data_IF_329630481570
#
_entry.id   IF_329630481570
#
_cell.length_a   1.000
_cell.length_b   1.000
_cell.length_c   1.000
_cell.angle_alpha   90.00
_cell.angle_beta   90.00
_cell.angle_gamma   90.00
#
_symmetry.space_group_name_H-M   'P 1'
#
loop_
_entity.id
_entity.type
_entity.pdbx_description
1 polymer ?
#
# COMPACT_ATOMS: atom_id res chain seq x y z
N UNK A 1 -15.27 10.15 -21.84
CA UNK A 1 -14.52 10.29 -20.61
C UNK A 1 -13.57 9.18 -21.03
N UNK A 2 -12.31 9.79 -20.36
CA UNK A 2 -11.11 8.98 -20.30
C UNK A 2 -11.16 8.29 -19.19
N UNK A 3 -10.16 6.97 -19.68
CA UNK A 3 -9.86 5.87 -18.49
C UNK A 3 -8.78 6.34 -17.47
N UNK A 4 -8.38 6.03 -16.76
CA UNK A 4 -7.45 6.60 -15.54
C UNK A 4 -6.41 5.41 -16.15
N UNK A 5 -5.71 4.72 -17.18
CA UNK A 5 -4.42 4.26 -17.52
C UNK A 5 -3.25 4.72 -16.90
N UNK A 6 -2.60 4.06 -15.44
CA UNK A 6 -1.60 4.43 -14.90
C UNK A 6 -1.47 5.61 -14.27
N UNK A 7 -2.82 6.64 -13.41
CA UNK A 7 -3.23 7.27 -12.77
C UNK A 7 -2.95 6.94 -11.32
N UNK A 8 -2.15 7.47 -10.56
CA UNK A 8 -2.38 7.36 -9.24
C UNK A 8 -2.21 8.64 -8.40
N UNK A 9 -2.38 9.66 -9.38
CA UNK A 9 -2.84 11.10 -8.64
C UNK A 9 -4.24 11.67 -8.60
N UNK A 10 -4.61 11.60 -7.86
CA UNK A 10 -6.39 11.35 -7.53
C UNK A 10 -6.61 13.07 -8.26
N UNK A 11 -5.53 14.57 -7.96
CA UNK A 11 -6.36 15.51 -8.33
C UNK A 11 -5.78 15.89 -10.03
N UNK A 12 -5.08 15.03 -10.38
CA UNK A 12 -4.89 14.59 -11.93
C UNK A 12 -6.14 14.06 -12.70
N UNK A 13 -6.37 13.00 -12.01
CA UNK A 13 -7.70 12.38 -12.08
C UNK A 13 -9.15 13.27 -12.37
N UNK A 14 -9.09 13.80 -11.60
CA UNK A 14 -10.40 15.18 -11.44
C UNK A 14 -10.38 15.68 -12.39
N UNK A 15 -9.27 16.75 -12.47
CA UNK A 15 -9.33 18.14 -12.94
C UNK A 15 -9.16 17.49 -14.98
N UNK A 16 -8.48 16.77 -15.11
CA UNK A 16 -8.45 15.94 -16.76
C UNK A 16 -9.83 15.08 -17.40
N UNK A 17 -11.09 15.03 -16.09
CA UNK A 17 -12.21 14.16 -16.61
C UNK A 17 -12.13 12.76 -16.76
N UNK A 18 -11.28 12.42 -16.37
CA UNK A 18 -11.00 10.76 -16.44
C UNK A 18 -12.36 9.82 -15.63
N UNK A 19 -12.43 8.77 -16.23
CA UNK A 19 -13.63 7.73 -15.09
C UNK A 19 -12.99 7.53 -13.73
N UNK A 20 -14.04 8.05 -12.82
CA UNK A 20 -13.32 7.46 -11.00
C UNK A 20 -14.37 6.97 -10.88
N UNK A 21 -13.66 5.86 -9.60
CA UNK A 21 -14.56 5.42 -8.95
C UNK A 21 -14.44 5.78 -7.58
N UNK A 22 -15.48 6.41 -6.85
CA UNK A 22 -15.42 6.79 -5.73
C UNK A 22 -15.53 6.48 -4.93
N UNK A 23 -14.45 6.44 -3.65
CA UNK A 23 -13.71 5.72 -2.81
C UNK A 23 -13.56 7.03 -1.66
N UNK A 24 -13.99 8.05 -1.89
CA UNK A 24 -14.06 9.37 -0.96
C UNK A 24 -14.72 9.31 0.71
N UNK A 25 -15.69 8.01 1.14
CA UNK A 25 -16.13 7.70 1.84
C UNK A 25 -14.99 6.95 2.85
N UNK A 26 -13.97 6.99 2.81
CA UNK A 26 -12.70 6.31 2.89
C UNK A 26 -12.03 7.35 4.10
N UNK A 27 -12.24 9.45 3.66
CA UNK A 27 -11.92 9.77 4.60
C UNK A 27 -12.81 10.05 5.88
N UNK A 28 -14.16 9.96 5.61
CA UNK A 28 -15.26 9.53 6.90
C UNK A 28 -14.54 8.83 7.89
N UNK A 29 -14.17 7.42 7.24
CA UNK A 29 -14.09 6.41 7.92
C UNK A 29 -12.52 6.81 9.24
N UNK A 30 -11.67 7.12 8.04
CA UNK A 30 -10.39 7.46 8.92
C UNK A 30 -10.66 8.47 10.06
N UNK A 31 -11.89 9.65 9.88
CA UNK A 31 -11.98 10.38 10.77
C UNK A 31 -12.60 9.93 11.99
N UNK A 32 -14.01 8.97 11.71
CA UNK A 32 -14.98 8.29 12.38
C UNK A 32 -14.07 7.27 13.54
N UNK A 33 -13.10 6.56 12.69
CA UNK A 33 -12.19 5.59 13.44
C UNK A 33 -10.50 6.33 14.40
N UNK A 34 -10.36 7.35 13.85
CA UNK A 34 -8.99 8.13 13.96
C UNK A 34 -8.01 7.21 14.74
N UNK A 35 -7.21 6.18 13.79
CA UNK A 35 -6.52 5.50 13.86
C UNK A 35 -5.05 6.21 14.05
N UNK A 36 -4.54 5.90 15.09
CA UNK A 36 -3.12 6.93 14.98
C UNK A 36 -2.40 6.47 13.89
N UNK A 37 -1.72 5.13 13.59
CA UNK A 37 -1.31 4.11 12.61
C UNK A 37 -2.21 3.66 12.04
N UNK A 38 -2.69 3.62 10.65
CA UNK A 38 -2.83 2.64 9.87
C UNK A 38 -2.29 2.06 8.68
N UNK A 39 -1.78 0.63 8.60
CA UNK A 39 -1.16 0.32 7.36
C UNK A 39 -2.26 -0.49 6.86
N UNK A 40 -2.52 -0.02 5.46
CA UNK A 40 -3.34 -0.80 4.54
C UNK A 40 -2.56 -1.49 3.81
N UNK A 41 -2.90 -3.07 3.44
CA UNK A 41 -2.14 -4.07 2.60
C UNK A 41 -2.90 -4.51 1.55
N UNK A 42 -2.69 -4.28 0.23
CA UNK A 42 -3.31 -4.74 -1.03
C UNK A 42 -2.14 -5.26 -1.80
N UNK A 43 -2.42 -6.14 -2.55
CA UNK A 43 -1.76 -6.68 -4.00
C UNK A 43 -1.31 -5.38 -4.78
N UNK A 44 0.07 -5.39 -5.82
CA UNK A 44 0.41 -4.53 -6.51
C UNK A 44 -1.40 -3.85 -7.46
N UNK A 45 -0.79 -2.84 -7.77
CA UNK A 45 -2.39 -2.54 -9.03
C UNK A 45 -3.52 -2.32 -8.41
N UNK A 46 -4.48 -2.61 -6.77
CA UNK A 46 -5.36 -2.28 -6.43
C UNK A 46 -5.56 -0.96 -6.10
N UNK A 47 -4.64 0.04 -6.35
CA UNK A 47 -5.20 1.71 -6.24
C UNK A 47 -4.34 2.32 -4.59
N UNK A 48 -3.33 1.62 -4.68
CA UNK A 48 -2.94 2.05 -3.42
C UNK A 48 -2.23 3.70 -3.07
N UNK A 49 -1.94 3.79 -3.80
CA UNK A 49 -1.12 4.82 -4.42
C UNK A 49 -2.12 6.29 -4.56
N UNK A 50 -3.23 5.75 -5.33
CA UNK A 50 -4.26 6.57 -5.95
C UNK A 50 -5.09 6.62 -4.21
N UNK A 51 -5.10 5.79 -3.60
CA UNK A 51 -6.11 6.22 -1.99
C UNK A 51 -5.20 7.28 -1.24
N UNK A 52 -3.68 6.85 -1.33
CA UNK A 52 -3.17 7.36 -0.45
C UNK A 52 -3.20 9.36 -1.11
N UNK A 53 -2.91 9.57 -2.26
CA UNK A 53 -3.10 10.91 -2.88
C UNK A 53 -4.74 11.28 -2.64
N UNK A 54 -5.81 10.81 -2.19
CA UNK A 54 -6.77 11.42 -1.94
C UNK A 54 -6.76 12.10 -0.68
N UNK A 55 -6.28 11.17 0.56
CA UNK A 55 -6.00 12.38 1.90
C UNK A 55 -5.49 13.82 1.64
N UNK A 56 -4.22 13.19 0.97
CA UNK A 56 -3.32 14.34 0.44
C UNK A 56 -4.29 15.40 0.20
N UNK A 57 -4.51 15.23 -0.45
CA UNK A 57 -5.44 16.51 -1.20
C UNK A 57 -6.82 17.50 -0.52
N UNK A 58 -7.24 16.00 0.40
CA UNK A 58 -8.36 16.58 1.23
C UNK A 58 -7.96 16.89 2.56
N UNK A 59 -6.70 16.56 3.14
CA UNK A 59 -5.86 17.76 4.53
C UNK A 59 -5.35 18.66 4.48
N UNK A 60 -4.08 18.82 3.01
CA UNK A 60 -3.38 19.16 2.93
C UNK A 60 -3.44 21.28 3.25
N UNK A 61 -3.49 21.75 4.37
CA UNK A 61 -3.37 22.91 4.04
C UNK A 61 -2.42 24.03 3.54
N UNK A 62 -1.32 23.46 2.74
CA UNK A 62 -0.52 24.07 1.97
C UNK A 62 -1.93 24.94 0.61
N UNK A 63 -2.89 23.91 0.36
CA UNK A 63 -3.96 24.15 -0.63
C UNK A 63 -5.05 24.76 0.45
N UNK A 64 -5.10 25.07 1.20
CA UNK A 64 -6.34 25.58 1.93
C UNK A 64 -7.93 24.94 1.17
N UNK A 65 -8.83 26.01 1.54
CA UNK A 65 -10.26 25.32 0.52
C UNK A 65 -9.56 25.42 -0.63
N UNK A 66 -9.00 25.92 -1.65
CA UNK A 66 -8.18 25.59 -3.05
C UNK A 66 -8.63 24.39 -3.53
N UNK A 67 -8.79 23.25 -2.39
CA UNK A 67 -9.24 21.92 -3.20
C UNK A 67 -10.86 21.15 -3.55
N UNK A 68 -11.34 21.95 -2.84
CA UNK A 68 -12.97 21.91 -2.56
C UNK A 68 -13.55 21.15 -3.60
N UNK A 69 -13.33 21.65 -4.62
CA UNK A 69 -13.49 21.51 -6.12
C UNK A 69 -13.25 19.89 -6.84
N UNK A 70 -12.12 19.53 -5.91
CA UNK A 70 -11.55 18.15 -6.72
C UNK A 70 -12.41 17.20 -5.75
N UNK A 71 -13.66 17.50 -4.77
CA UNK A 71 -14.55 16.56 -3.65
C UNK A 71 -15.87 16.90 -4.47
N UNK A 72 -16.02 18.01 -5.20
CA UNK A 72 -17.42 18.20 -5.97
C UNK A 72 -18.12 17.16 -6.36
N UNK A 73 -19.19 16.84 -5.68
CA UNK A 73 -20.17 15.27 -6.11
C UNK A 73 -19.76 14.20 -5.94
N UNK A 74 -18.64 14.04 -4.73
CA UNK A 74 -18.17 12.87 -4.29
C UNK A 74 -19.09 12.46 -2.89
N UNK A 75 -18.78 10.99 -2.55
CA UNK A 75 -19.57 11.02 -1.19
C UNK A 75 -19.07 11.40 -0.12
N UNK A 76 -17.71 11.87 0.05
CA UNK A 76 -17.38 13.01 1.12
C UNK A 76 -18.18 13.94 1.42
N UNK A 77 -18.43 14.91 0.23
CA UNK A 77 -18.92 15.83 0.29
C UNK A 77 -20.63 15.75 0.71
N UNK A 78 -21.33 14.71 0.29
CA UNK A 78 -22.22 13.92 0.64
C UNK A 78 -22.59 13.90 2.08
N UNK A 79 -21.87 13.06 2.91
CA UNK A 79 -21.59 13.22 4.15
C UNK A 79 -21.45 14.75 5.20
N UNK A 80 -21.09 15.75 4.63
CA UNK A 80 -21.57 16.76 4.82
C UNK A 80 -20.67 17.30 5.96
N UNK A 81 -20.73 18.28 6.80
CA UNK A 81 -20.81 19.24 8.04
C UNK A 81 -20.99 17.56 9.01
N UNK A 82 -20.03 17.10 9.88
CA UNK A 82 -18.15 17.45 10.44
C UNK A 82 -17.56 17.48 9.90
N UNK A 83 -17.37 16.70 8.43
CA UNK A 83 -16.39 15.98 7.61
C UNK A 83 -15.61 17.10 6.93
N UNK A 84 -16.41 17.63 6.08
CA UNK A 84 -16.02 18.96 4.93
C UNK A 84 -15.14 20.02 5.96
N UNK A 85 -15.24 19.89 6.98
CA UNK A 85 -14.32 21.05 7.54
C UNK A 85 -13.15 20.68 8.08
N UNK A 86 -12.94 19.75 7.74
CA UNK A 86 -11.46 18.96 8.41
C UNK A 86 -10.87 19.24 6.95
N UNK A 87 -11.46 19.78 5.97
CA UNK A 87 -10.42 19.57 4.56
C UNK A 87 -9.73 21.33 4.69
N UNK A 88 -8.14 20.93 4.16
CA UNK A 88 -7.80 21.76 3.99
C UNK A 88 -6.88 22.36 5.46
N UNK A 89 -7.07 21.97 6.37
CA UNK A 89 -7.03 22.19 7.75
C UNK A 89 -5.64 21.64 8.38
N UNK A 90 -4.84 20.79 7.88
CA UNK A 90 -3.56 19.85 8.50
C UNK A 90 -2.38 20.15 7.53
N UNK A 91 -1.51 20.25 7.86
CA UNK A 91 -0.01 19.88 6.91
C UNK A 91 0.04 18.41 6.79
N UNK A 92 0.60 18.24 6.09
CA UNK A 92 0.53 16.53 5.28
C UNK A 92 1.67 16.15 4.64
N UNK A 93 2.33 15.18 4.82
CA UNK A 93 3.38 14.64 4.17
C UNK A 93 3.57 13.81 3.64
N UNK A 94 3.47 13.21 2.28
CA UNK A 94 3.58 12.33 1.66
C UNK A 94 4.74 11.74 1.05
N UNK A 95 5.07 10.57 1.07
CA UNK A 95 6.85 10.06 0.97
C UNK A 95 6.41 8.87 0.05
N UNK A 96 6.85 8.77 -0.94
CA UNK A 96 7.07 7.00 -1.37
C UNK A 96 8.37 6.31 -1.30
N UNK A 97 8.78 5.37 -0.80
CA UNK A 97 9.94 4.44 -0.77
C UNK A 97 10.01 3.14 -2.34
N UNK A 98 9.14 3.71 -2.71
CA UNK A 98 9.29 2.95 -4.20
C UNK A 98 10.36 2.58 -5.23
N UNK A 99 11.29 3.99 -4.81
CA UNK A 99 12.09 4.06 -5.91
C UNK A 99 13.73 3.81 -4.90
N UNK A 100 13.31 3.47 -3.56
CA UNK A 100 14.82 3.16 -2.61
C UNK A 100 15.20 2.01 -2.69
N UNK A 101 15.74 1.37 -3.66
CA UNK A 101 15.87 -0.17 -4.31
C UNK A 101 17.14 -0.14 -3.87
N UNK A 102 18.32 -1.15 -4.08
CA UNK A 102 19.48 -1.36 -4.06
C UNK A 102 19.77 -3.04 -3.84
N UNK A 103 20.98 -3.02 -4.80
CA UNK A 103 21.20 -4.69 -4.46
C UNK A 103 22.22 -4.91 -3.28
N UNK A 104 22.53 -3.64 -2.88
CA UNK A 104 23.58 -3.76 -1.67
C UNK A 104 22.98 -2.90 -0.34
N UNK A 105 23.38 -2.70 0.85
CA UNK A 105 22.59 -2.12 1.77
C UNK A 105 23.62 -0.54 1.68
N UNK A 106 24.71 -0.69 1.15
CA UNK A 106 25.57 0.96 0.59
C UNK A 106 24.37 1.42 -0.11
N UNK A 107 23.98 1.10 -1.40
CA UNK A 107 23.57 1.66 -2.24
C UNK A 107 21.90 1.97 -1.47
N UNK A 108 21.25 1.11 -0.94
CA UNK A 108 19.78 1.28 -0.68
C UNK A 108 19.79 2.44 0.61
N UNK A 109 21.09 2.73 1.27
CA UNK A 109 21.14 3.96 1.74
C UNK A 109 21.18 5.25 1.32
N UNK A 110 22.48 5.09 -0.12
CA UNK A 110 22.41 6.34 -0.60
C UNK A 110 21.40 6.53 -1.43
N UNK A 111 20.04 5.70 -2.05
CA UNK A 111 19.15 5.79 -1.90
C UNK A 111 18.08 6.67 -1.33
N UNK A 112 17.96 6.34 0.17
CA UNK A 112 17.14 6.86 1.04
C UNK A 112 17.53 8.18 1.74
N UNK A 113 18.86 8.07 1.46
CA UNK A 113 19.50 9.67 2.24
C UNK A 113 19.17 10.69 0.40
N UNK A 114 18.89 10.25 -0.51
CA UNK A 114 18.95 11.14 -2.11
C UNK A 114 16.99 11.72 -1.65
N UNK A 115 16.52 10.15 -0.90
CA UNK A 115 14.80 10.35 -1.09
C UNK A 115 14.43 11.43 0.23
N UNK A 116 15.10 11.56 0.94
CA UNK A 116 14.79 12.26 2.55
C UNK A 116 15.43 13.44 1.96
N UNK A 117 17.01 14.00 1.12
CA UNK A 117 16.84 14.88 1.10
C UNK A 117 16.47 15.54 -0.08
N UNK A 118 15.32 15.12 -1.07
CA UNK A 118 14.65 15.65 -1.98
C UNK A 118 13.17 15.84 -1.02
N UNK A 119 12.83 15.49 0.18
CA UNK A 119 11.63 15.55 0.52
C UNK A 119 11.94 16.87 1.86
N UNK A 120 13.21 16.97 1.93
CA UNK A 120 13.55 17.77 3.03
C UNK A 120 13.66 19.54 2.07
N UNK A 121 13.86 19.23 0.55
CA UNK A 121 14.48 20.62 -0.23
C UNK A 121 12.81 20.85 -0.50
N UNK A 122 11.68 19.87 -0.59
CA UNK A 122 10.11 20.82 -0.76
C UNK A 122 9.92 21.93 0.68
N UNK A 123 10.40 21.48 1.56
CA UNK A 123 10.48 22.43 3.03
C UNK A 123 11.49 23.41 3.19
N UNK A 124 11.84 23.82 1.93
CA UNK A 124 13.61 24.84 2.47
C UNK A 124 13.15 26.36 3.09
N UNK A 125 11.49 26.00 2.67
CA UNK A 125 11.18 27.77 3.20
C UNK A 125 10.81 27.66 4.66
N UNK A 126 11.18 26.57 5.75
CA UNK A 126 10.63 26.74 6.75
C UNK A 126 12.25 27.13 7.58
N UNK A 127 13.35 27.03 6.25
CA UNK A 127 14.48 27.22 7.28
C UNK A 127 14.70 28.92 7.12
N UNK A 128 13.55 29.65 6.85
CA UNK A 128 13.16 30.67 7.06
C UNK A 128 12.66 31.52 8.43
N UNK A 129 11.56 30.45 9.50
CA UNK A 129 11.88 30.69 10.22
C UNK A 129 12.90 31.15 11.41
N UNK A 130 12.68 32.36 11.86
CA UNK A 130 13.38 32.86 12.74
C UNK A 130 13.75 31.93 13.99
N UNK A 131 12.40 31.50 14.33
CA UNK A 131 12.37 29.92 15.55
C UNK A 131 13.17 28.98 14.96
N UNK A 132 13.43 28.73 14.48
CA UNK A 132 14.60 27.50 14.28
C UNK A 132 16.12 27.60 14.51
N UNK A 133 16.65 26.99 15.78
CA UNK A 133 17.88 26.85 15.96
C UNK A 133 18.82 26.77 15.23
N UNK A 134 20.08 27.37 15.37
CA UNK A 134 21.31 26.92 14.52
C UNK A 134 21.55 25.43 14.50
N UNK A 135 21.33 24.83 15.79
CA UNK A 135 21.65 23.03 15.25
C UNK A 135 20.82 22.47 14.51
N UNK A 136 19.23 22.70 14.73
CA UNK A 136 18.36 22.81 13.85
C UNK A 136 18.41 22.87 12.03
N UNK A 137 19.30 24.00 11.75
CA UNK A 137 19.57 24.18 10.95
C UNK A 137 20.37 23.51 10.03
N UNK A 138 21.46 23.24 10.78
CA UNK A 138 22.80 22.26 10.64
C UNK A 138 22.37 20.72 10.07
N UNK A 139 21.63 20.69 10.72
CA UNK A 139 20.50 19.16 10.60
C UNK A 139 19.97 19.16 9.71
N UNK A 140 19.05 20.49 9.12
CA UNK A 140 17.83 20.48 8.42
C UNK A 140 19.07 20.52 6.65
N UNK A 141 19.82 21.30 6.52
CA UNK A 141 21.35 21.18 5.66
C UNK A 141 21.85 19.76 5.48
N UNK A 142 22.32 19.48 6.22
CA UNK A 142 23.29 17.88 6.43
C UNK A 142 22.61 17.12 5.40
N UNK A 143 20.65 16.69 5.93
CA UNK A 143 19.68 16.15 5.05
C UNK A 143 19.83 16.27 3.72
N UNK A 144 19.82 17.62 3.46
CA UNK A 144 19.37 18.38 2.32
C UNK A 144 21.00 17.98 1.41
N UNK A 145 22.19 18.27 1.85
CA UNK A 145 23.28 17.84 1.40
C UNK A 145 23.86 15.65 1.02
N UNK A 146 23.02 15.41 1.84
CA UNK A 146 23.65 13.85 1.75
C UNK A 146 24.68 13.42 2.76
N UNK A 147 24.77 14.80 3.31
CA UNK A 147 25.81 14.65 4.59
C UNK A 147 25.96 14.17 5.86
N UNK A 148 24.87 13.92 5.89
CA UNK A 148 24.14 13.35 7.19
C UNK A 148 24.20 11.84 7.56
N UNK A 149 24.95 11.33 8.59
CA UNK A 149 25.07 10.08 9.30
C UNK A 149 24.05 9.26 9.24
N UNK A 150 23.90 7.39 9.16
CA UNK A 150 22.83 7.21 9.47
C UNK A 150 22.09 7.31 10.51
N UNK A 151 22.40 7.49 12.10
CA UNK A 151 21.58 7.86 12.48
C UNK A 151 21.27 9.05 12.79
N UNK A 152 21.21 10.08 12.37
CA UNK A 152 20.66 11.74 11.93
C UNK A 152 19.77 10.64 10.73
N UNK A 153 20.28 10.12 9.58
CA UNK A 153 18.74 9.73 8.51
C UNK A 153 17.90 8.85 9.27
N UNK A 154 17.72 8.28 10.13
CA UNK A 154 17.23 7.45 10.77
C UNK A 154 15.81 8.20 11.30
N UNK A 155 16.14 9.11 12.29
CA UNK A 155 15.56 10.47 13.03
C UNK A 155 14.89 11.23 11.70
N UNK A 156 15.17 11.71 10.51
CA UNK A 156 15.33 12.54 9.67
C UNK A 156 13.52 12.83 9.32
N UNK A 157 12.52 11.61 9.45
CA UNK A 157 10.73 11.71 9.12
C UNK A 157 10.80 12.71 10.37
N UNK A 158 10.89 12.11 11.73
CA UNK A 158 10.51 12.55 13.05
C UNK A 158 10.74 14.20 12.86
N UNK A 159 12.12 14.43 12.56
CA UNK A 159 12.58 15.47 12.63
C UNK A 159 11.63 16.40 11.89
N UNK A 160 11.61 16.25 10.93
CA UNK A 160 10.40 16.69 9.58
C UNK A 160 9.41 17.26 9.83
N UNK A 161 8.48 16.00 10.70
CA UNK A 161 7.57 16.67 10.99
C UNK A 161 7.37 17.52 12.15
N UNK A 162 8.50 17.63 12.90
CA UNK A 162 8.67 18.63 13.86
C UNK A 162 8.67 20.22 13.24
N UNK A 163 9.86 20.39 12.62
CA UNK A 163 9.54 21.61 11.88
C UNK A 163 8.60 22.01 11.26
N UNK A 164 7.33 20.86 10.50
CA UNK A 164 6.63 21.58 10.06
C UNK A 164 5.32 21.52 11.15
N UNK A 165 5.07 21.41 12.28
CA UNK A 165 4.43 21.57 13.10
C UNK A 165 4.79 23.03 13.91
N UNK A 166 6.29 23.22 14.02
CA UNK A 166 6.71 24.51 14.44
C UNK A 166 6.46 25.80 13.78
N UNK A 167 6.25 25.63 12.42
CA UNK A 167 5.98 26.62 11.73
C UNK A 167 4.20 26.53 11.80
N UNK A 168 3.79 25.24 11.40
CA UNK A 168 1.99 25.78 11.13
C UNK A 168 1.47 25.04 12.64
N UNK A 169 1.89 25.45 13.57
CA UNK A 169 1.39 25.19 14.84
C UNK A 169 0.45 24.44 14.99
N UNK A 170 0.07 22.74 13.90
CA UNK A 170 -1.00 22.15 14.36
C UNK A 170 0.03 20.46 13.67
N UNK A 171 -0.37 19.51 14.21
CA UNK A 171 -0.15 17.96 14.17
C UNK A 171 -0.04 17.67 12.78
N UNK A 172 0.59 16.89 12.09
CA UNK A 172 1.34 16.12 10.70
C UNK A 172 0.92 15.24 10.37
N UNK A 173 -0.36 15.34 9.40
CA UNK A 173 -0.76 13.94 8.46
C UNK A 173 0.77 13.16 7.72
N UNK A 174 0.77 12.11 8.17
CA UNK A 174 2.18 11.21 7.21
C UNK A 174 1.63 10.13 6.82
N UNK A 175 2.05 10.48 5.29
CA UNK A 175 1.52 9.35 4.02
C UNK A 175 2.34 8.65 3.28
N UNK A 176 2.57 7.73 4.01
CA UNK A 176 4.18 6.98 3.42
C UNK A 176 3.15 5.67 2.29
N UNK A 177 4.06 5.75 1.03
CA UNK A 177 3.56 4.77 -0.50
C UNK A 177 4.95 3.85 -0.39
N UNK A 178 4.69 2.81 -0.28
CA UNK A 178 5.64 1.55 -0.95
C UNK A 178 6.57 1.22 0.30
N UNK A 179 6.34 1.36 1.76
CA UNK A 179 7.27 1.26 2.90
C UNK A 179 7.85 -0.08 2.73
N UNK A 180 7.49 -0.90 2.26
CA UNK A 180 7.54 -2.29 2.18
C UNK A 180 8.62 -2.80 1.53
N UNK A 181 8.98 -1.88 0.04
CA UNK A 181 9.64 -1.88 -0.71
C UNK A 181 11.39 -1.90 -0.50
N UNK A 182 11.38 -1.12 0.70
CA UNK A 182 12.89 -1.31 1.12
C UNK A 182 13.01 -3.08 1.91
N UNK A 183 12.40 -3.49 2.78
CA UNK A 183 12.34 -4.84 3.18
C UNK A 183 12.09 -5.90 2.32
N UNK A 184 11.48 -5.74 1.55
CA UNK A 184 11.65 -6.69 0.38
C UNK A 184 12.17 -6.50 -0.50
N UNK A 185 13.48 -5.75 -0.93
CA UNK A 185 14.45 -5.60 -1.61
C UNK A 185 15.77 -6.37 -0.93
N UNK A 186 15.55 -5.81 0.44
CA UNK A 186 16.87 -6.29 1.21
C UNK A 186 16.89 -7.85 1.73
N UNK A 187 15.66 -8.37 1.63
CA UNK A 187 15.51 -9.48 1.77
C UNK A 187 16.06 -10.64 0.55
N UNK A 188 15.79 -9.84 -0.35
CA UNK A 188 15.93 -10.52 -2.41
C UNK A 188 17.32 -10.35 -2.39
N UNK A 189 18.46 -9.40 -1.54
CA UNK A 189 19.78 -9.46 -1.93
C UNK A 189 20.59 -9.64 -0.39
N UNK A 190 20.21 -10.28 -0.02
CA UNK A 190 20.93 -10.63 1.66
C UNK A 190 21.37 -9.50 2.64
N UNK A 191 20.98 -8.44 2.34
CA UNK A 191 20.78 -7.20 3.63
C UNK A 191 20.07 -7.12 4.90
N UNK A 192 19.03 -8.22 4.73
CA UNK A 192 17.89 -7.59 5.55
C UNK A 192 17.66 -7.01 6.84
N UNK A 193 18.19 -7.62 7.86
CA UNK A 193 18.86 -7.28 9.33
C UNK A 193 19.24 -5.74 8.85
N UNK A 194 20.11 -5.52 8.47
CA UNK A 194 20.35 -4.18 8.30
C UNK A 194 19.60 -3.15 7.93
N UNK A 195 18.44 -3.32 7.02
CA UNK A 195 17.59 -2.25 6.75
C UNK A 195 16.28 -2.49 7.33
N UNK A 196 16.10 -3.83 8.04
CA UNK A 196 15.20 -3.50 9.13
C UNK A 196 15.30 -2.70 9.90
N UNK A 197 16.42 -2.93 10.76
CA UNK A 197 17.23 -1.57 11.64
C UNK A 197 17.13 -0.73 11.74
N UNK A 198 17.34 -0.49 10.12
CA UNK A 198 17.03 0.92 9.87
C UNK A 198 15.75 1.46 9.78
N UNK A 199 15.15 0.83 9.06
CA UNK A 199 13.30 1.23 9.17
C UNK A 199 12.88 0.95 10.05
N UNK A 200 13.07 0.60 11.33
CA UNK A 200 12.84 -0.16 12.58
C UNK A 200 12.85 1.47 13.65
N UNK A 201 13.76 1.68 13.15
CA UNK A 201 14.36 3.38 14.01
C UNK A 201 13.25 4.00 13.06
N UNK A 202 13.73 4.28 11.87
CA UNK A 202 12.91 4.97 10.63
C UNK A 202 11.45 5.40 11.14
N UNK A 203 10.75 4.57 11.14
CA UNK A 203 9.65 3.87 11.06
C UNK A 203 8.70 4.22 12.73
N UNK A 204 9.86 4.03 13.79
CA UNK A 204 9.47 3.82 15.05
C UNK A 204 9.37 5.32 15.51
N UNK A 205 11.13 5.84 14.75
CA UNK A 205 10.64 7.86 15.77
C UNK A 205 9.72 8.27 15.08
N UNK A 206 9.11 7.96 13.58
CA UNK A 206 7.72 9.44 13.29
C UNK A 206 6.96 8.57 13.45
N UNK A 207 6.61 7.31 13.63
CA UNK A 207 5.31 6.55 14.31
C UNK A 207 4.93 6.38 15.66
N UNK A 208 5.45 6.62 16.49
CA UNK A 208 5.06 6.21 17.96
C UNK A 208 5.67 7.35 18.89
N UNK A 209 6.52 7.86 18.69
CA UNK A 209 7.57 8.40 19.87
C UNK A 209 7.36 10.26 19.63
N UNK A 210 6.26 10.15 17.72
CA UNK A 210 6.65 12.22 17.55
C UNK A 210 5.06 12.71 17.86
N UNK A 211 5.08 13.43 19.22
CA UNK A 211 4.24 14.46 19.27
C UNK A 211 4.07 15.11 18.04
N UNK A 212 4.52 15.60 17.33
CA UNK A 212 4.01 16.37 15.81
C UNK A 212 3.25 15.10 14.61
N UNK A 213 3.08 14.17 15.26
CA UNK A 213 2.46 12.92 14.12
C UNK A 213 0.72 13.50 14.71
N UNK A 214 -0.16 13.88 13.82
CA UNK A 214 -1.25 13.75 13.97
C UNK A 214 -1.71 12.18 13.67
N UNK A 215 -2.12 11.73 12.27
CA UNK A 215 -2.32 10.46 12.20
C UNK A 215 -0.76 9.97 11.08
N UNK A 216 -0.77 8.41 10.59
CA UNK A 216 -0.12 7.98 9.83
C UNK A 216 -0.88 6.90 8.83
N UNK A 217 -1.21 7.15 7.59
CA UNK A 217 -1.73 6.40 7.04
C UNK A 217 -0.45 5.89 5.76
N UNK A 218 -0.43 4.15 5.89
CA UNK A 218 1.11 3.52 5.15
C UNK A 218 0.10 2.96 4.00
N UNK A 219 0.99 2.73 3.30
CA UNK A 219 0.26 1.38 2.01
C UNK A 219 1.49 1.01 1.26
N UNK A 220 0.90 -0.86 1.23
CA UNK A 220 2.31 -1.71 0.74
C UNK A 220 1.72 -2.66 0.25
N UNK A 221 1.79 -3.98 0.10
CA UNK A 221 1.80 -5.43 -0.25
C UNK A 221 1.67 -5.72 0.88
N UNK A 222 3.10 -5.93 1.57
CA UNK A 222 3.27 -6.51 2.93
C UNK A 222 2.57 -5.92 3.93
N UNK A 223 2.59 -6.20 5.28
CA UNK A 223 2.63 -5.70 7.02
C UNK A 223 3.68 -5.05 7.43
N UNK A 224 3.53 -4.48 8.09
CA UNK A 224 5.06 -4.53 9.23
C UNK A 224 4.96 -5.74 10.12
N UNK A 225 6.29 -6.10 10.19
CA UNK A 225 6.67 -7.11 10.30
C UNK A 225 6.79 -7.30 11.53
N UNK A 226 5.81 -8.29 12.53
CA UNK A 226 5.80 -8.62 14.40
C UNK A 226 7.25 -9.00 14.35
N UNK A 227 8.42 -8.37 14.30
CA UNK A 227 9.91 -8.90 14.62
C UNK A 227 10.20 -7.45 15.67
N UNK A 228 11.63 -8.03 16.57
CA UNK A 228 12.60 -7.70 17.26
C UNK A 228 12.75 -6.46 16.12
N UNK A 229 13.11 -6.12 15.19
CA UNK A 229 13.31 -4.49 14.82
C UNK A 229 12.28 -3.68 14.93
N UNK A 230 11.10 -4.32 14.71
CA UNK A 230 9.64 -3.39 15.18
C UNK A 230 8.79 -2.95 16.21
N UNK A 231 9.15 -3.86 17.60
CA UNK A 231 8.58 -4.04 18.76
C UNK A 231 8.50 -2.76 19.08
N UNK A 232 8.64 -1.48 18.76
CA UNK A 232 8.61 -0.34 18.94
C UNK A 232 7.29 0.40 18.39
N UNK A 233 6.66 -0.71 16.98
CA UNK A 233 5.76 0.45 16.45
C UNK A 233 4.03 -1.02 17.03
N UNK A 234 4.31 -0.75 18.61
CA UNK A 234 2.73 -1.53 18.85
C UNK A 234 1.41 -0.77 18.98
N UNK A 235 1.15 0.41 18.41
CA UNK A 235 0.09 1.44 17.82
C UNK A 235 -0.35 1.15 16.31
N UNK A 236 0.28 0.76 15.79
CA UNK A 236 -0.39 0.00 14.60
C UNK A 236 -1.61 -0.74 14.09
N UNK A 237 -2.60 -0.34 13.59
CA UNK A 237 -3.69 -1.19 13.10
C UNK A 237 -3.53 -1.06 11.55
N UNK A 238 -3.16 -2.75 11.51
CA UNK A 238 -3.40 -3.41 9.86
C UNK A 238 -4.83 -4.00 8.94
N UNK A 239 -5.04 -3.18 8.03
CA UNK A 239 -5.65 -3.68 7.67
C UNK A 239 -5.36 -4.55 6.02
N UNK A 240 -5.17 -5.57 6.24
CA UNK A 240 -4.66 -6.69 4.68
C UNK A 240 -6.09 -7.12 4.03
N UNK A 241 -4.98 -8.10 3.41
CA UNK A 241 -6.26 -9.42 2.78
C UNK A 241 -6.74 -10.23 3.10
N UNK A 242 -6.65 -10.63 4.10
CA UNK A 242 -6.82 -11.44 5.50
C UNK A 242 -7.97 -10.25 6.64
N UNK A 243 -7.26 -9.93 7.14
CA UNK A 243 -7.94 -8.46 8.43
C UNK A 243 -8.73 -7.41 7.79
N UNK A 244 -9.64 -7.75 7.81
CA UNK A 244 -10.48 -6.18 6.92
C UNK A 244 -11.15 -5.45 7.25
N UNK A 245 -10.78 -4.25 7.79
CA UNK A 245 -11.35 -3.08 8.78
C UNK A 245 -11.95 -2.12 7.42
N UNK A 246 -11.45 -2.39 5.88
CA UNK A 246 -11.83 -1.58 4.89
C UNK A 246 -11.71 -1.94 3.82
N UNK A 247 -12.63 -3.28 3.56
CA UNK A 247 -12.65 -4.31 2.50
C UNK A 247 -13.02 -3.94 1.42
N UNK A 248 -14.08 -2.71 1.05
CA UNK A 248 -14.13 -1.60 -0.38
C UNK A 248 -13.35 -0.50 -0.54
N UNK A 249 -12.12 -0.02 -0.20
CA UNK A 249 -11.70 1.00 0.07
C UNK A 249 -10.71 0.88 -1.06
N UNK A 250 -9.51 -0.30 -1.31
CA UNK A 250 -9.32 -0.59 -2.38
C UNK A 250 -10.02 -1.74 -3.79
N UNK A 251 -9.54 -1.89 -5.06
CA UNK A 251 -10.41 -2.65 -5.73
C UNK A 251 -11.44 -2.33 -6.09
N UNK A 252 -12.44 -2.70 -6.91
CA UNK A 252 -13.81 -2.42 -7.62
C UNK A 252 -14.61 -3.36 -6.77
N UNK A 253 -15.73 -2.92 -6.62
CA UNK A 253 -17.00 -3.49 -6.44
C UNK A 253 -17.62 -4.04 -7.59
N UNK A 254 -18.27 -5.25 -7.15
CA UNK A 254 -19.08 -5.43 -8.57
C UNK A 254 -20.04 -4.24 -9.44
N UNK A 255 -20.92 -3.43 -8.36
CA UNK A 255 -21.68 -2.62 -8.58
C UNK A 255 -20.96 -0.95 -9.01
N UNK A 256 -19.74 -1.61 -8.56
CA UNK A 256 -18.75 -0.11 -9.58
C UNK A 256 -18.30 -0.44 -10.65
N UNK A 257 -18.04 -2.07 -10.76
CA UNK A 257 -17.47 -2.10 -12.23
C UNK A 257 -19.10 -2.67 -12.91
N UNK A 258 -20.34 -2.79 -12.68
CA UNK A 258 -21.67 -2.23 -13.51
C UNK A 258 -21.71 -1.25 -14.23
N UNK A 259 -21.55 0.00 -13.11
CA UNK A 259 -21.32 1.21 -13.39
C UNK A 259 -20.37 1.71 -14.50
N UNK A 260 -19.56 0.84 -14.55
CA UNK A 260 -18.40 1.14 -15.31
C UNK A 260 -18.71 0.85 -16.66
N UNK A 261 -18.70 -0.41 -16.62
CA UNK A 261 -19.41 -1.29 -18.10
C UNK A 261 -20.62 -0.49 -18.46
N UNK A 262 -21.60 0.23 -17.79
CA UNK A 262 -22.88 0.82 -17.72
C UNK A 262 -22.24 2.08 -18.91
N UNK A 263 -20.72 3.27 -18.33
CA UNK A 263 -20.75 4.26 -18.68
C UNK A 263 -20.17 3.78 -19.96
N UNK A 264 -19.52 2.35 -20.42
CA UNK A 264 -18.66 2.50 -21.72
C UNK A 264 -20.06 1.65 -22.50
N UNK A 265 -21.12 1.57 -22.37
CA UNK A 265 -22.24 0.56 -22.82
C UNK A 265 -21.81 -0.85 -23.13
N UNK A 266 -21.45 -1.34 -22.45
CA UNK A 266 -20.84 -2.49 -22.31
C UNK A 266 -21.32 -3.35 -21.04
N UNK A 267 -22.36 -3.45 -20.58
CA UNK A 267 -22.85 -4.21 -19.44
C UNK A 267 -23.48 -5.24 -19.79
N UNK A 268 -23.49 -6.04 -21.31
CA UNK A 268 -23.38 -7.30 -21.87
C UNK A 268 -22.24 -8.35 -21.37
N UNK A 269 -20.99 -7.33 -21.49
CA UNK A 269 -20.26 -7.66 -21.03
C UNK A 269 -19.29 -8.00 -19.76
N UNK A 270 -20.61 -8.44 -18.36
CA UNK A 270 -20.32 -8.48 -16.75
C UNK A 270 -19.62 -9.87 -16.83
N UNK A 271 -20.37 -10.72 -17.13
CA UNK A 271 -19.91 -12.41 -17.16
C UNK A 271 -18.66 -12.45 -17.18
N UNK A 272 -17.82 -11.92 -18.16
CA UNK A 272 -16.53 -12.44 -19.14
C UNK A 272 -15.82 -11.40 -18.29
N UNK A 273 -15.89 -10.30 -17.78
CA UNK A 273 -15.14 -9.64 -16.83
C UNK A 273 -15.12 -9.94 -15.38
N UNK A 274 -16.02 -10.65 -14.62
CA UNK A 274 -16.48 -11.48 -13.43
C UNK A 274 -15.35 -12.58 -13.53
N UNK A 275 -15.22 -13.58 -15.00
CA UNK A 275 -14.26 -14.85 -15.48
C UNK A 275 -13.21 -14.49 -15.70
N UNK A 276 -12.62 -13.30 -15.67
CA UNK A 276 -11.40 -12.78 -16.11
C UNK A 276 -10.85 -12.02 -14.70
N UNK A 277 -11.31 -10.81 -14.25
CA UNK A 277 -10.88 -9.95 -13.57
C UNK A 277 -11.41 -9.59 -12.12
N UNK A 278 -12.56 -10.58 -11.70
CA UNK A 278 -13.11 -10.38 -10.01
C UNK A 278 -12.81 -11.37 -9.41
N UNK A 279 -13.25 -12.15 -8.61
CA UNK A 279 -12.88 -13.17 -7.86
C UNK A 279 -12.58 -13.17 -6.83
N UNK A 280 -11.82 -11.90 -5.89
CA UNK A 280 -11.29 -11.88 -5.05
C UNK A 280 -11.89 -11.39 -3.75
N UNK A 281 -11.93 -12.27 -2.75
CA UNK A 281 -12.95 -12.08 -1.86
C UNK A 281 -12.20 -11.20 -0.33
N UNK A 282 -12.43 -10.22 -0.07
CA UNK A 282 -12.27 -9.24 0.69
C UNK A 282 -13.55 -8.73 1.83
N UNK A 283 -13.64 -9.23 3.15
CA UNK A 283 -14.76 -9.30 3.46
C UNK A 283 -15.88 -9.50 3.98
N UNK A 284 -16.23 -10.96 2.75
CA UNK A 284 -17.37 -11.70 2.22
C UNK A 284 -18.11 -10.96 0.75
N UNK A 285 -17.10 -9.31 0.60
CA UNK A 285 -17.30 -9.25 -0.65
C UNK A 285 -16.24 -9.44 -1.90
N UNK A 286 -16.65 -9.46 -3.23
CA UNK A 286 -16.32 -9.54 -4.27
C UNK A 286 -16.22 -8.44 -4.80
N UNK A 287 -14.26 -8.49 -5.31
CA UNK A 287 -13.44 -7.09 -5.16
C UNK A 287 -12.73 -7.47 -6.98
N UNK A 288 -12.74 -6.77 -7.79
CA UNK A 288 -12.04 -6.78 -9.00
C UNK A 288 -10.73 -5.87 -8.79
N UNK A 289 -9.54 -6.55 -9.64
CA UNK A 289 -8.59 -5.88 -9.71
C UNK A 289 -9.03 -4.44 -10.84
N UNK A 290 -8.40 -2.95 -10.05
CA UNK A 290 -8.74 -1.50 -11.00
C UNK A 290 -8.45 -1.88 -12.43
N UNK A 291 -7.00 -2.27 -12.02
CA UNK A 291 -5.84 -2.10 -13.21
C UNK A 291 -6.47 -3.35 -14.62
N UNK A 292 -6.42 -4.39 -13.99
CA UNK A 292 -7.12 -5.40 -14.95
C UNK A 292 -8.69 -4.92 -15.84
N UNK A 293 -9.44 -4.52 -14.96
CA UNK A 293 -10.96 -3.90 -15.53
C UNK A 293 -10.80 -2.76 -16.46
N UNK A 294 -9.98 -1.68 -15.90
CA UNK A 294 -9.29 -0.39 -16.80
C UNK A 294 -8.73 -0.47 -17.80
N UNK A 295 -8.20 -1.50 -17.85
CA UNK A 295 -7.35 -2.03 -19.31
C UNK A 295 -8.20 -2.83 -20.05
N UNK A 296 -8.67 -3.78 -19.75
CA UNK A 296 -9.77 -4.56 -20.40
C UNK A 296 -10.79 -3.31 -21.47
N UNK A 297 -10.96 -2.12 -20.63
CA UNK A 297 -12.04 -1.12 -21.54
C UNK A 297 -11.27 -0.44 -21.93
N UNK A 298 -10.05 -0.30 -21.81
CA UNK A 298 -9.02 0.53 -22.43
C UNK A 298 -8.35 -0.07 -23.72
N UNK A 299 -8.47 -1.33 -24.00
CA UNK A 299 -8.10 -2.40 -24.92
C UNK A 299 -9.41 -3.13 -25.45
N UNK A 300 -10.49 -2.15 -25.76
CA UNK A 300 -11.19 -2.50 -26.48
C UNK A 300 -12.80 -3.76 -26.31
N UNK A 301 -12.12 -3.86 -24.73
CA UNK A 301 -12.98 -4.95 -24.33
C UNK A 301 -12.14 -6.61 -24.85
N UNK A 302 -11.13 -6.43 -24.93
CA UNK A 302 -10.55 -7.56 -25.61
C UNK A 302 -10.14 -8.32 -23.87
N UNK A 303 -10.55 -9.86 -23.98
CA UNK A 303 -9.74 -10.41 -22.65
C UNK A 303 -8.79 -10.90 -22.63
N UNK A 304 -7.61 -10.87 -22.02
CA UNK A 304 -6.53 -11.25 -21.99
C UNK A 304 -5.75 -10.82 -20.55
N UNK A 305 -4.46 -11.10 -19.76
CA UNK A 305 -3.83 -10.92 -19.19
C UNK A 305 -3.47 -9.39 -19.36
N UNK A 306 -3.68 -8.76 -18.41
CA UNK A 306 -3.41 -7.20 -18.43
C UNK A 306 -2.57 -6.71 -17.06
N UNK A 307 -2.53 -7.87 -16.29
CA UNK A 307 -1.82 -7.84 -14.71
C UNK A 307 -0.35 -8.70 -15.01
N UNK A 308 0.86 -8.07 -15.04
CA UNK A 308 1.89 -8.54 -14.83
C UNK A 308 2.73 -8.87 -13.48
N UNK A 309 1.54 -9.63 -12.50
CA UNK A 309 2.09 -9.94 -10.97
C UNK A 309 3.55 -10.82 -11.01
N UNK A 310 5.06 -10.20 -11.10
CA UNK A 310 5.98 -10.62 -10.88
C UNK A 310 5.91 -10.89 -9.33
N UNK A 311 5.52 -12.03 -9.08
CA UNK A 311 5.87 -12.86 -7.81
C UNK A 311 7.37 -12.77 -7.41
N UNK A 312 7.43 -12.26 -6.55
CA UNK A 312 9.27 -12.36 -5.68
C UNK A 312 9.77 -13.31 -5.92
N UNK A 313 10.35 -12.89 -7.04
CA UNK A 313 11.32 -14.65 -7.90
C UNK A 313 12.70 -15.40 -6.81
N UNK A 314 13.15 -14.14 -6.16
CA UNK A 314 14.18 -14.32 -5.19
C UNK A 314 13.27 -15.47 -4.29
N UNK A 315 12.14 -15.35 -3.43
CA UNK A 315 11.32 -16.13 -2.45
C UNK A 315 11.15 -16.91 -3.18
N UNK A 316 10.33 -16.93 -4.05
CA UNK A 316 9.56 -18.37 -5.00
C UNK A 316 10.86 -19.65 -5.40
N UNK A 317 12.08 -19.25 -5.64
CA UNK A 317 13.27 -19.56 -5.62
C UNK A 317 13.74 -21.05 -4.27
N UNK A 318 13.21 -19.74 -3.61
CA UNK A 318 13.99 -20.34 -1.98
C UNK A 318 12.64 -21.27 -1.20
N UNK A 319 11.78 -20.89 -1.64
CA UNK A 319 10.45 -21.62 -1.13
C UNK A 319 9.79 -22.81 -1.60
N UNK A 320 10.06 -22.50 -2.90
CA UNK A 320 9.27 -23.92 -3.71
C UNK A 320 9.88 -25.40 -3.73
N UNK A 321 11.55 -24.91 -3.17
CA UNK A 321 12.54 -26.67 -3.23
C UNK A 321 12.52 -27.16 -1.87
N UNK A 322 11.94 -25.84 -0.73
CA UNK A 322 11.83 -26.46 0.54
C UNK A 322 10.25 -26.86 0.81
N UNK A 323 9.35 -26.60 0.20
CA UNK A 323 8.27 -27.27 0.14
C UNK A 323 8.18 -28.87 0.01
N UNK A 324 7.28 -29.02 1.35
CA UNK A 324 6.45 -30.49 1.85
C UNK A 324 5.73 -31.40 0.41
N UNK A 325 6.06 -32.50 0.18
CA UNK A 325 4.82 -33.28 -0.86
C UNK A 325 3.61 -32.66 -0.94
N UNK A 326 2.91 -32.84 0.54
CA UNK A 326 2.10 -32.21 0.33
C UNK A 326 1.28 -30.61 0.41
N UNK A 327 2.52 -29.88 0.47
CA UNK A 327 2.39 -28.39 0.00
C UNK A 327 2.58 -28.56 -1.81
N UNK A 328 3.10 -29.37 -2.52
CA UNK A 328 3.36 -29.90 -3.60
C UNK A 328 2.11 -30.26 -4.19
N UNK A 329 0.98 -30.88 -3.73
CA UNK A 329 -0.04 -31.48 -3.82
C UNK A 329 -0.91 -30.62 -4.03
N UNK A 330 -1.01 -29.65 -2.53
CA UNK A 330 -1.90 -28.14 -2.72
C UNK A 330 -1.64 -27.52 -4.08
N UNK A 331 -0.71 -27.16 -4.63
CA UNK A 331 0.06 -26.42 -5.29
C UNK A 331 -0.91 -26.79 -6.69
N UNK A 332 -0.77 -27.97 -6.79
CA UNK A 332 -1.57 -28.49 -8.07
C UNK A 332 -3.05 -28.64 -7.92
N UNK A 333 -3.22 -29.00 -6.71
CA UNK A 333 -4.68 -28.62 -6.41
C UNK A 333 -5.30 -27.19 -6.91
N UNK A 334 -4.47 -26.29 -6.57
CA UNK A 334 -5.10 -24.74 -6.80
C UNK A 334 -4.71 -24.67 -8.04
N UNK A 335 -4.06 -25.34 -8.95
CA UNK A 335 -4.08 -25.37 -10.31
C UNK A 335 -4.67 -25.70 -11.28
N UNK A 336 -5.63 -27.09 -10.63
CA UNK A 336 -6.71 -27.47 -11.28
C UNK A 336 -8.15 -26.89 -10.75
N UNK A 337 -7.91 -25.89 -9.98
CA UNK A 337 -8.98 -25.26 -9.10
C UNK A 337 -9.88 -25.64 -8.40
N UNK A 338 -9.05 -26.30 -7.29
CA UNK A 338 -9.86 -27.01 -6.50
C UNK A 338 -9.25 -25.76 -5.24
N UNK A 339 -9.76 -25.36 -4.02
CA UNK A 339 -9.73 -24.96 -3.28
C UNK A 339 -8.72 -25.66 -2.52
N UNK A 340 -7.72 -24.49 -1.25
CA UNK A 340 -6.53 -25.29 -0.20
C UNK A 340 -6.84 -24.78 1.18
N UNK A 341 -6.97 -25.19 2.42
CA UNK A 341 -6.76 -24.72 3.58
C UNK A 341 -5.26 -24.76 4.02
N UNK A 342 -4.65 -23.27 4.35
CA UNK A 342 -3.43 -23.06 4.92
C UNK A 342 -3.70 -21.73 6.35
N UNK A 343 -2.49 -21.71 7.33
CA UNK A 343 -2.72 -21.00 8.37
C UNK A 343 -2.25 -19.69 7.16
N UNK A 344 -2.44 -18.55 7.72
CA UNK A 344 -2.17 -17.28 7.05
C UNK A 344 -1.18 -16.37 8.10
N UNK A 345 0.22 -15.88 7.85
CA UNK A 345 0.80 -15.25 9.01
C UNK A 345 1.06 -14.07 8.78
N UNK A 346 0.29 -12.81 8.96
CA UNK A 346 -0.15 -11.41 8.55
C UNK A 346 0.97 -11.13 9.23
N UNK A 347 2.48 -10.84 9.08
CA UNK A 347 3.32 -10.21 9.83
C UNK A 347 4.82 -10.63 9.69
N UNK A 348 5.21 -12.02 10.06
CA UNK A 348 6.24 -13.08 10.31
C UNK A 348 6.97 -13.35 9.29
N UNK A 349 6.39 -12.82 7.78
CA UNK A 349 7.04 -13.53 6.60
C UNK A 349 8.45 -13.87 6.48
N UNK A 350 9.59 -12.85 6.83
CA UNK A 350 10.40 -13.42 6.62
C UNK A 350 11.59 -13.90 7.45
N UNK A 351 11.37 -13.82 8.85
CA UNK A 351 12.21 -14.33 9.50
C UNK A 351 12.32 -16.08 10.08
N UNK A 352 10.94 -16.50 9.84
CA UNK A 352 10.76 -17.90 9.67
C UNK A 352 10.19 -18.24 8.85
N UNK A 353 10.92 -18.68 7.43
CA UNK A 353 10.20 -18.99 6.46
C UNK A 353 9.82 -20.45 6.96
N UNK A 354 8.68 -20.22 7.13
CA UNK A 354 7.47 -21.58 7.81
C UNK A 354 6.74 -22.72 6.59
N UNK A 355 6.15 -23.64 6.71
CA UNK A 355 5.48 -24.41 5.64
C UNK A 355 4.70 -23.38 5.30
N UNK A 356 3.83 -22.25 5.97
CA UNK A 356 2.61 -21.34 5.07
C UNK A 356 3.24 -20.47 4.87
N UNK A 357 4.57 -19.69 4.62
CA UNK A 357 4.86 -18.69 4.16
C UNK A 357 4.60 -18.82 2.53
N UNK A 358 5.05 -19.40 1.85
CA UNK A 358 4.67 -19.71 0.12
C UNK A 358 3.05 -19.18 0.08
N UNK A 359 2.24 -19.89 1.04
CA UNK A 359 0.55 -19.62 0.57
C UNK A 359 0.63 -17.82 1.25
N UNK A 360 1.11 -17.22 2.47
CA UNK A 360 1.16 -15.94 2.42
C UNK A 360 1.66 -15.38 1.21
N UNK A 361 3.15 -15.85 0.57
CA UNK A 361 3.52 -14.88 -0.28
C UNK A 361 2.30 -14.58 -1.31
N UNK A 362 1.99 -16.14 -1.82
CA UNK A 362 0.88 -15.96 -3.13
C UNK A 362 -0.30 -14.91 -2.80
N UNK A 363 -0.98 -15.17 -1.94
CA UNK A 363 -2.12 -14.38 -1.12
C UNK A 363 -1.91 -13.21 -1.01
N UNK A 364 -1.06 -12.31 -0.55
CA UNK A 364 -0.57 -10.56 -0.68
C UNK A 364 -0.33 -10.34 -1.73
N UNK A 365 0.79 -11.23 -2.58
CA UNK A 365 1.09 -11.31 -4.23
C UNK A 365 -0.42 -10.96 -5.46
N UNK A 366 -1.96 -11.36 -4.74
CA UNK A 366 -2.74 -11.28 -5.52
C UNK A 366 -3.06 -13.06 -6.44
N UNK A 367 -1.91 -13.91 -6.51
CA UNK A 367 -1.78 -14.99 -6.82
C UNK A 367 -3.14 -15.62 -6.24
N UNK A 368 -3.26 -15.57 -5.08
CA UNK A 368 -4.70 -16.03 -4.49
C UNK A 368 -5.72 -15.28 -3.59
N UNK A 369 -6.09 -15.65 -3.12
CA UNK A 369 -7.65 -15.20 -2.43
C UNK A 369 -7.90 -15.87 -1.19
N UNK A 370 -8.59 -15.58 -0.33
CA UNK A 370 -8.98 -16.37 0.69
C UNK A 370 -11.01 -16.13 0.93
N UNK A 371 -11.54 -17.12 0.15
CA UNK A 371 -12.77 -17.19 0.17
C UNK A 371 -13.15 -17.06 1.63
N UNK A 372 -12.91 -17.39 2.22
CA UNK A 372 -13.13 -17.67 4.06
C UNK A 372 -11.66 -17.49 4.81
N UNK A 373 -11.98 -17.29 6.01
CA UNK A 373 -11.21 -17.33 6.94
C UNK A 373 -11.72 -17.11 8.58
N UNK A 374 -11.03 -17.52 9.11
CA UNK A 374 -11.87 -18.03 11.05
C UNK A 374 -10.43 -18.17 11.44
N UNK A 375 -10.59 -17.77 12.67
CA UNK A 375 -9.35 -18.12 14.00
C UNK A 375 -9.37 -19.69 14.34
N UNK A 376 -8.56 -20.63 14.12
CA UNK A 376 -8.35 -21.63 14.55
C UNK A 376 -7.64 -21.93 15.47
N UNK A 377 -7.11 -23.79 15.78
CA UNK A 377 -6.42 -23.36 17.14
C UNK A 377 -5.05 -23.49 16.64
N UNK A 378 -4.68 -22.94 15.28
CA UNK A 378 -3.38 -22.89 14.85
C UNK A 378 -2.98 -21.37 14.44
N UNK A 379 -3.81 -20.51 14.20
CA UNK A 379 -4.24 -19.04 14.35
C UNK A 379 -4.94 -18.67 12.68
N UNK A 380 -5.00 -18.07 12.13
CA UNK A 380 -5.41 -17.47 10.80
C UNK A 380 -5.83 -18.33 9.59
N UNK A 381 -6.41 -19.46 9.80
CA UNK A 381 -6.80 -20.41 9.02
C UNK A 381 -7.63 -20.05 7.67
N UNK A 382 -7.54 -19.95 6.51
CA UNK A 382 -8.02 -19.44 5.13
C UNK A 382 -8.09 -21.05 4.66
N UNK A 383 -9.02 -20.44 3.80
CA UNK A 383 -9.16 -21.41 2.29
C UNK A 383 -8.99 -20.65 0.95
N UNK A 384 -7.97 -20.92 0.50
CA UNK A 384 -7.36 -20.00 -0.57
C UNK A 384 -7.58 -20.85 -1.82
N UNK A 385 -7.91 -20.00 -2.95
CA UNK A 385 -8.32 -20.28 -3.97
C UNK A 385 -7.76 -19.42 -4.80
N UNK A 386 -7.34 -19.53 -6.27
CA UNK A 386 -6.93 -18.82 -7.66
C UNK A 386 -7.99 -17.80 -7.82
N UNK A 387 -8.29 -16.52 -7.86
CA UNK A 387 -9.43 -15.76 -7.76
C UNK A 387 -10.15 -16.00 -9.66
N UNK A 388 -9.53 -15.71 -10.27
CA UNK A 388 -10.18 -15.36 -11.76
C UNK A 388 -8.67 -15.93 -12.83
N UNK A 389 -9.52 -15.93 -14.05
CA UNK A 389 -8.67 -16.48 -15.61
C UNK A 389 -7.42 -15.75 -15.18
N UNK A 390 -7.25 -14.53 -15.19
CA UNK A 390 -6.00 -13.72 -15.36
C UNK A 390 -4.76 -14.43 -14.36
N UNK A 391 -5.23 -14.41 -13.28
CA UNK A 391 -4.54 -15.34 -12.18
C UNK A 391 -3.72 -16.84 -12.19
N UNK A 392 -5.06 -17.45 -12.55
CA UNK A 392 -4.71 -18.91 -13.31
C UNK A 392 -3.35 -18.99 -14.49
N UNK A 393 -3.64 -18.00 -15.48
CA UNK A 393 -2.44 -17.92 -16.10
C UNK A 393 -0.97 -17.52 -16.06
N UNK A 394 -1.05 -16.65 -14.97
CA UNK A 394 -0.11 -16.19 -14.37
C UNK A 394 0.13 -16.75 -13.27
N UNK A 395 -0.55 -18.01 -12.37
CA UNK A 395 0.25 -19.13 -11.29
C UNK A 395 0.81 -19.93 -12.24
N UNK A 396 0.34 -20.32 -13.44
CA UNK A 396 0.82 -21.05 -14.07
C UNK A 396 2.20 -20.79 -14.65
N UNK A 397 2.56 -19.44 -14.89
CA UNK A 397 3.57 -18.95 -15.86
C UNK A 397 5.03 -19.18 -14.52
N UNK A 398 4.31 -18.48 -13.30
CA UNK A 398 5.33 -18.35 -12.18
C UNK A 398 5.82 -19.00 -11.11
N UNK A 399 4.50 -20.50 -11.31
CA UNK A 399 4.48 -21.22 -9.81
C UNK A 399 4.93 -22.77 -10.58
N UNK A 400 3.87 -22.69 -11.45
CA UNK A 400 3.66 -24.72 -12.31
C UNK A 400 5.11 -24.75 -12.66
N UNK A 401 5.49 -24.15 -13.64
CA UNK A 401 6.56 -23.99 -13.78
C UNK A 401 8.47 -24.37 -13.57
N UNK A 402 8.05 -24.50 -12.10
CA UNK A 402 8.63 -24.64 -10.78
C UNK A 402 9.03 -25.87 -10.40
N UNK A 403 7.50 -26.48 -10.93
CA UNK A 403 7.00 -28.03 -10.22
C UNK A 403 6.82 -28.96 -10.90
N UNK A 404 6.80 -28.52 -12.04
CA UNK A 404 6.86 -29.33 -13.80
C UNK A 404 8.24 -29.86 -13.63
#
# INVERSE_FOLDING_TARGET
>A
MKLPIGIEDFAMLRQNNYYFVDKSLFIKDLLDRSPKVLVMTRPPRFGKSLLLSMPKYFFSSEYGKGNRHLFDGLAIEQAGSPYMDEQGEKPVVMISLKECRGTTWAQMLENLKSKMAALYQQYMFLMKNKAIRDVERRYFTAICNKSSNTASLEISLQQLLQFIKQHYHKPVVLLIDDYDMVIQQAWENDFYTEACTFMGNFLGSALKTNPALDFALLAGVLGIPDNNFFLGLNNVVTSSVVNESYPTTMGFTRDEVTKLASTFGQKQRLPEIAQWYGGYHYAGMEIYNPWSVISYFANHCRSQSYWDITINQAMLKQLIPKASHEQYNSLLQLHEGQNITAVIEDGSFYEDVGIDALYTLLLISGCLTAESSHWGPAGQECTLVIPNKETHILYRQEIFRHIS
#
